data_IF_417937940651
#
_entry.id   IF_417937940651
#
_cell.length_a   1.000
_cell.length_b   1.000
_cell.length_c   1.000
_cell.angle_alpha   90.00
_cell.angle_beta   90.00
_cell.angle_gamma   90.00
#
_symmetry.space_group_name_H-M   'P 1'
#
loop_
_entity.id
_entity.type
_entity.pdbx_description
1 polymer ?
#
# COMPACT_ATOMS: atom_id res chain seq x y z
N UNK A 1 45.37 25.95 -19.38
CA UNK A 1 44.30 27.24 -19.95
C UNK A 1 43.66 26.78 -20.79
N UNK A 2 42.25 26.15 -20.72
CA UNK A 2 41.03 25.74 -21.77
C UNK A 2 39.60 26.20 -21.58
N UNK A 3 39.62 27.19 -21.62
CA UNK A 3 38.03 27.60 -21.59
C UNK A 3 36.93 26.88 -22.20
N UNK A 4 36.09 25.63 -21.35
CA UNK A 4 35.09 25.33 -22.45
C UNK A 4 33.55 25.97 -21.84
N UNK A 5 32.93 26.38 -22.92
CA UNK A 5 31.58 27.30 -22.59
C UNK A 5 30.79 26.49 -22.09
N UNK A 6 30.05 26.98 -20.79
CA UNK A 6 28.75 27.08 -20.20
C UNK A 6 27.82 27.58 -21.57
N UNK A 7 27.24 26.55 -22.44
CA UNK A 7 25.79 26.86 -23.02
C UNK A 7 24.67 26.95 -22.01
N UNK A 8 23.91 27.51 -21.79
CA UNK A 8 22.74 27.76 -21.04
C UNK A 8 21.67 27.12 -20.78
N UNK A 9 21.08 26.93 -19.82
CA UNK A 9 19.79 26.45 -18.78
C UNK A 9 18.50 26.09 -19.61
N UNK A 10 18.59 27.15 -20.69
CA UNK A 10 17.18 27.31 -21.35
C UNK A 10 17.00 26.12 -22.77
N UNK A 11 17.36 25.45 -22.67
CA UNK A 11 16.94 24.30 -23.38
C UNK A 11 15.80 22.98 -23.05
N UNK A 12 15.62 23.09 -21.45
CA UNK A 12 14.62 22.09 -21.16
C UNK A 12 12.85 22.66 -21.43
N UNK A 13 12.79 24.37 -20.84
CA UNK A 13 11.64 24.66 -20.89
C UNK A 13 10.80 24.62 -22.39
N UNK A 14 11.07 23.66 -23.13
CA UNK A 14 10.01 23.59 -24.62
C UNK A 14 9.59 22.56 -24.64
N UNK A 15 10.00 21.44 -23.81
CA UNK A 15 9.63 19.85 -23.93
C UNK A 15 8.73 19.57 -22.67
N UNK A 16 7.89 20.99 -22.16
CA UNK A 16 7.52 20.84 -21.32
C UNK A 16 5.63 21.04 -21.18
N UNK A 17 6.00 20.34 -22.75
CA UNK A 17 4.25 20.67 -23.17
C UNK A 17 3.66 19.18 -24.01
N UNK A 18 4.87 18.04 -23.68
CA UNK A 18 4.19 16.81 -24.09
C UNK A 18 4.03 16.27 -23.30
N UNK A 19 4.03 16.01 -21.97
CA UNK A 19 3.59 15.34 -20.90
C UNK A 19 2.16 15.55 -20.31
N UNK A 20 0.77 16.41 -21.12
CA UNK A 20 -0.43 16.24 -20.85
C UNK A 20 -1.09 15.26 -21.75
N UNK A 21 -0.48 14.32 -22.56
CA UNK A 21 -1.35 13.47 -23.33
C UNK A 21 -0.88 11.57 -23.19
N UNK A 22 -1.26 11.08 -21.76
CA UNK A 22 -0.93 9.82 -21.86
C UNK A 22 -2.14 8.81 -21.30
N UNK A 23 -3.41 8.28 -22.32
CA UNK A 23 -3.72 7.64 -22.21
C UNK A 23 -4.85 7.59 -23.32
N UNK A 24 -4.28 6.96 -24.56
CA UNK A 24 -5.32 7.17 -25.69
C UNK A 24 -6.32 5.36 -25.43
N UNK A 25 -7.19 4.97 -25.52
CA UNK A 25 -8.30 3.92 -25.78
C UNK A 25 -7.42 2.82 -26.84
N UNK A 26 -6.79 1.84 -26.09
CA UNK A 26 -6.28 0.33 -26.81
C UNK A 26 -6.38 -0.58 -26.03
N UNK A 27 -7.08 -1.72 -26.18
CA UNK A 27 -7.24 -2.96 -25.50
C UNK A 27 -6.66 -3.95 -26.43
N UNK A 28 -5.75 -4.01 -25.16
CA UNK A 28 -4.31 -5.08 -25.32
C UNK A 28 -4.57 -5.60 -23.85
N UNK A 29 -4.27 -7.01 -23.26
CA UNK A 29 -4.47 -7.71 -22.09
C UNK A 29 -3.30 -7.68 -21.95
N UNK A 30 -2.67 -7.04 -20.48
CA UNK A 30 -1.46 -7.10 -19.76
C UNK A 30 -1.67 -8.09 -19.43
N UNK A 31 -0.61 -9.50 -19.89
CA UNK A 31 0.15 -10.29 -19.31
C UNK A 31 1.32 -10.37 -18.91
N UNK A 32 1.39 -10.56 -17.17
CA UNK A 32 2.16 -10.16 -15.67
C UNK A 32 3.57 -10.84 -16.50
N UNK A 33 4.72 -10.82 -16.11
CA UNK A 33 6.14 -11.33 -16.56
C UNK A 33 6.02 -12.24 -15.29
N UNK A 34 6.59 -13.42 -15.47
CA UNK A 34 6.60 -14.75 -14.97
C UNK A 34 7.66 -14.62 -13.84
N UNK A 35 7.31 -14.35 -12.61
CA UNK A 35 8.70 -14.58 -11.18
C UNK A 35 7.84 -15.42 -10.58
N UNK A 36 6.78 -15.34 -10.22
CA UNK A 36 5.92 -15.33 -8.80
C UNK A 36 5.76 -17.17 -9.32
N UNK A 37 5.52 -17.86 -10.41
CA UNK A 37 4.95 -19.12 -10.90
C UNK A 37 5.68 -20.73 -10.20
N UNK A 38 6.74 -20.37 -9.29
CA UNK A 38 7.30 -21.70 -9.04
C UNK A 38 7.30 -22.22 -7.74
N UNK A 39 6.29 -21.18 -7.29
CA UNK A 39 6.07 -21.78 -5.19
C UNK A 39 4.63 -22.20 -4.93
N UNK A 40 3.86 -21.76 -6.21
CA UNK A 40 2.53 -21.64 -6.22
C UNK A 40 1.40 -23.40 -6.97
N UNK A 41 2.46 -24.02 -6.86
CA UNK A 41 2.15 -25.33 -7.72
C UNK A 41 1.47 -26.70 -6.42
N UNK A 42 1.82 -26.43 -5.73
CA UNK A 42 0.91 -27.66 -4.19
C UNK A 42 -0.28 -27.08 -3.73
N UNK A 43 -1.32 -26.63 -4.12
CA UNK A 43 -2.13 -26.20 -4.00
C UNK A 43 -3.62 -26.36 -4.86
N UNK A 44 -4.39 -27.26 -4.02
CA UNK A 44 -5.56 -27.99 -5.45
C UNK A 44 -6.54 -27.63 -5.66
N UNK A 45 -6.42 -26.52 -5.56
CA UNK A 45 -7.70 -25.36 -6.16
C UNK A 45 -7.32 -23.88 -7.28
N UNK A 46 -6.58 -24.06 -8.11
CA UNK A 46 -5.95 -22.77 -8.68
C UNK A 46 -6.92 -22.84 -10.01
N UNK A 47 -7.45 -23.83 -9.98
CA UNK A 47 -8.75 -24.02 -11.69
C UNK A 47 -9.93 -22.85 -11.34
N UNK A 48 -10.14 -22.31 -10.41
CA UNK A 48 -11.11 -21.42 -10.57
C UNK A 48 -11.58 -19.98 -10.57
N UNK A 49 -10.13 -19.31 -11.01
CA UNK A 49 -9.92 -17.97 -10.44
C UNK A 49 -10.19 -18.01 -12.69
N UNK A 50 -11.24 -18.16 -12.93
CA UNK A 50 -11.79 -18.15 -14.73
C UNK A 50 -13.30 -17.86 -14.90
N UNK A 51 -14.32 -17.54 -14.04
CA UNK A 51 -15.31 -17.40 -14.30
C UNK A 51 -15.76 -15.63 -14.08
N UNK A 52 -15.62 -15.10 -14.61
CA UNK A 52 -16.50 -13.76 -14.28
C UNK A 52 -18.04 -14.00 -14.65
N UNK A 53 -18.22 -13.98 -13.15
CA UNK A 53 -20.14 -14.03 -12.39
C UNK A 53 -20.50 -12.43 -13.46
N UNK A 54 -21.05 -12.40 -14.23
CA UNK A 54 -22.03 -11.34 -14.34
C UNK A 54 -23.47 -11.93 -13.67
N UNK A 55 -23.80 -10.95 -12.31
CA UNK A 55 -24.63 -10.89 -11.43
C UNK A 55 -25.92 -10.33 -12.37
N UNK A 56 -27.05 -10.89 -11.88
CA UNK A 56 -27.92 -10.72 -12.96
C UNK A 56 -29.27 -9.39 -12.57
N UNK A 57 -29.46 -8.69 -13.40
CA UNK A 57 -30.06 -7.42 -13.51
C UNK A 57 -31.44 -7.31 -13.35
N UNK A 58 -31.72 -6.92 -11.78
CA UNK A 58 -33.41 -6.45 -11.34
C UNK A 58 -34.10 -5.69 -12.73
N UNK A 59 -35.24 -5.91 -12.98
CA UNK A 59 -36.01 -5.77 -14.52
C UNK A 59 -36.73 -4.55 -13.79
N UNK A 60 -36.73 -3.27 -14.61
CA UNK A 60 -37.41 -2.24 -14.17
C UNK A 60 -37.03 -0.80 -14.16
N UNK A 61 -35.51 -0.65 -13.68
CA UNK A 61 -34.87 0.59 -14.08
C UNK A 61 -34.13 0.62 -15.31
N UNK A 62 -34.72 1.43 -16.32
CA UNK A 62 -34.23 2.04 -16.92
C UNK A 62 -32.46 2.18 -17.20
N UNK A 63 -31.64 1.71 -17.63
CA UNK A 63 -30.14 2.52 -17.71
C UNK A 63 -29.78 3.61 -17.89
N UNK A 64 -29.18 4.40 -16.97
CA UNK A 64 -28.58 5.79 -17.31
C UNK A 64 -27.51 5.35 -18.27
N UNK A 65 -27.70 6.15 -19.04
CA UNK A 65 -27.21 5.65 -20.14
C UNK A 65 -25.74 5.63 -19.60
N UNK A 66 -24.86 5.20 -19.33
CA UNK A 66 -23.58 5.74 -18.88
C UNK A 66 -21.99 5.40 -19.86
N UNK A 67 -22.95 5.33 -21.43
CA UNK A 67 -21.85 5.53 -22.51
C UNK A 67 -21.90 7.04 -23.01
N UNK A 68 -22.38 8.46 -21.77
CA UNK A 68 -21.62 9.71 -22.00
C UNK A 68 -21.28 9.87 -21.30
N UNK A 69 -20.40 9.06 -20.56
CA UNK A 69 -18.88 10.12 -20.63
C UNK A 69 -18.00 10.70 -21.05
N UNK A 70 -18.46 12.42 -20.99
CA UNK A 70 -17.68 13.38 -22.18
C UNK A 70 -16.01 13.05 -21.36
N UNK A 71 -15.17 13.03 -22.26
CA UNK A 71 -13.85 13.55 -21.79
C UNK A 71 -13.71 15.17 -21.18
N UNK A 72 -13.93 15.32 -19.99
CA UNK A 72 -13.72 16.83 -19.40
C UNK A 72 -14.69 17.06 -18.55
N UNK A 73 -15.36 16.20 -17.59
CA UNK A 73 -15.61 16.28 -16.54
C UNK A 73 -14.60 16.61 -15.89
N UNK A 74 -14.24 17.28 -14.75
CA UNK A 74 -14.01 17.45 -13.72
C UNK A 74 -13.58 16.60 -12.41
N UNK A 75 -13.30 15.46 -12.28
CA UNK A 75 -13.77 14.69 -10.94
C UNK A 75 -13.59 15.98 -9.65
N UNK A 76 -15.18 15.99 -9.64
CA UNK A 76 -14.32 16.97 -8.17
C UNK A 76 -14.23 16.10 -7.22
N UNK A 77 -13.32 16.45 -5.72
CA UNK A 77 -12.30 16.18 -5.05
C UNK A 77 -13.47 15.17 -4.07
N UNK A 78 -15.09 15.85 -3.54
CA UNK A 78 -15.67 15.43 -3.30
C UNK A 78 -15.65 13.61 -3.62
N UNK A 79 -16.08 13.62 -5.07
CA UNK A 79 -16.28 12.37 -5.97
C UNK A 79 -15.12 11.27 -6.12
N UNK A 80 -13.76 11.77 -5.76
CA UNK A 80 -12.69 11.15 -5.77
C UNK A 80 -12.67 10.76 -3.99
N UNK A 81 -13.04 10.96 -3.04
CA UNK A 81 -12.92 10.73 -1.72
C UNK A 81 -14.10 9.67 -1.88
N UNK A 82 -15.61 9.80 -2.18
CA UNK A 82 -16.80 9.12 -2.37
C UNK A 82 -15.86 7.96 -2.64
N UNK A 83 -15.47 7.51 -4.05
CA UNK A 83 -14.85 6.50 -5.17
C UNK A 83 -13.99 5.65 -4.02
N UNK A 84 -12.83 6.02 -3.45
CA UNK A 84 -12.23 5.54 -2.49
C UNK A 84 -12.83 5.00 -1.31
N UNK A 85 -13.61 5.71 -0.88
CA UNK A 85 -14.53 4.82 0.45
C UNK A 85 -15.39 4.02 0.19
N UNK A 86 -16.00 4.24 -0.86
CA UNK A 86 -16.46 2.96 -1.43
C UNK A 86 -16.04 2.06 -1.65
N UNK A 87 -14.83 1.69 -2.18
CA UNK A 87 -13.76 0.45 -2.72
C UNK A 87 -13.31 -0.25 -1.39
N UNK A 88 -12.85 0.88 -0.40
CA UNK A 88 -12.65 1.09 1.16
C UNK A 88 -13.80 -0.37 1.70
N UNK A 89 -15.22 0.23 1.68
CA UNK A 89 -16.41 -0.37 2.57
C UNK A 89 -15.91 -1.96 1.69
N UNK A 90 -16.26 -1.78 0.33
CA UNK A 90 -16.34 -3.45 -0.61
C UNK A 90 -15.29 -4.44 0.44
N UNK A 91 -14.20 -3.85 0.19
CA UNK A 91 -12.94 -4.78 0.55
C UNK A 91 -12.81 -4.48 2.04
N UNK A 92 -12.99 -4.18 2.83
CA UNK A 92 -13.06 -4.38 4.47
C UNK A 92 -14.32 -5.73 4.85
N UNK A 93 -15.87 -5.16 4.11
CA UNK A 93 -16.73 -6.70 3.94
C UNK A 93 -16.47 -7.62 3.25
N UNK A 94 -15.47 -7.41 2.62
CA UNK A 94 -15.00 -9.21 1.83
C UNK A 94 -14.09 -10.09 3.03
N UNK A 95 -13.66 -8.99 3.82
CA UNK A 95 -12.13 -9.90 4.32
C UNK A 95 -10.91 -9.77 3.98
N UNK A 96 -10.69 -8.76 2.50
CA UNK A 96 -9.89 -9.15 1.73
C UNK A 96 -9.07 -8.07 1.52
N UNK A 97 -9.52 -6.76 2.44
CA UNK A 97 -8.80 -5.51 2.23
C UNK A 97 -7.70 -5.76 3.46
N UNK A 98 -6.69 -5.06 1.63
CA UNK A 98 -5.43 -4.82 2.27
C UNK A 98 -5.48 -3.64 3.07
N UNK A 99 -4.44 -3.25 4.33
CA UNK A 99 -4.66 -2.01 5.07
C UNK A 99 -4.65 -1.07 4.68
N UNK A 100 -5.44 0.06 4.89
CA UNK A 100 -5.46 1.56 4.16
C UNK A 100 -4.32 2.01 4.53
N UNK A 101 -3.89 3.10 4.06
CA UNK A 101 -2.72 3.73 4.34
C UNK A 101 -2.90 4.89 5.60
N UNK A 102 -4.02 5.42 5.55
CA UNK A 102 -4.00 6.25 6.70
C UNK A 102 -3.94 4.76 8.36
N UNK A 103 -4.06 3.75 8.26
CA UNK A 103 -2.95 2.57 9.21
C UNK A 103 -2.06 3.34 9.89
N UNK A 104 -1.19 4.22 8.66
CA UNK A 104 0.26 4.37 9.09
C UNK A 104 -0.35 5.66 10.51
N UNK A 105 0.72 4.83 11.17
CA UNK A 105 0.42 6.34 12.15
C UNK A 105 1.94 6.97 12.41
N UNK A 106 2.96 6.76 11.93
CA UNK A 106 4.02 7.57 12.01
C UNK A 106 4.37 8.19 10.84
N UNK A 107 3.21 8.53 9.72
CA UNK A 107 3.52 9.21 8.65
C UNK A 107 2.99 10.84 8.36
N UNK A 108 3.38 11.65 8.69
CA UNK A 108 2.65 13.13 8.60
C UNK A 108 1.84 12.65 7.20
N UNK A 109 0.38 14.40 8.40
CA UNK A 109 -0.53 14.39 7.12
C UNK A 109 -0.71 15.23 6.23
N UNK A 110 0.62 15.96 6.12
CA UNK A 110 1.22 16.37 4.18
C UNK A 110 1.72 15.10 3.47
N UNK A 111 2.82 14.25 4.04
CA UNK A 111 3.04 13.48 3.15
C UNK A 111 1.99 12.08 2.52
N UNK A 112 0.85 12.20 4.25
CA UNK A 112 -0.36 11.15 3.38
C UNK A 112 -0.89 12.19 2.63
N UNK A 113 -1.52 13.29 1.98
CA UNK A 113 -2.16 13.73 1.25
C UNK A 113 -1.33 13.64 0.21
N UNK A 114 -0.33 13.93 0.00
CA UNK A 114 0.52 13.43 -1.23
C UNK A 114 1.18 12.10 -1.63
N UNK A 115 0.56 11.08 -1.20
CA UNK A 115 0.75 9.75 -1.31
C UNK A 115 -0.47 9.69 -2.23
N UNK A 116 -1.38 10.03 -1.55
CA UNK A 116 -3.39 9.80 -2.06
C UNK A 116 -3.24 10.50 -3.40
N UNK A 117 -2.50 11.42 -3.99
CA UNK A 117 -2.51 12.20 -4.79
C UNK A 117 -1.87 11.62 -5.76
N UNK A 118 -1.17 10.77 -5.45
CA UNK A 118 0.01 9.61 -6.44
C UNK A 118 -0.87 8.14 -6.81
N UNK A 119 -2.03 8.28 -6.03
CA UNK A 119 -2.89 7.32 -6.30
C UNK A 119 -2.67 6.34 -5.20
N UNK A 120 -1.65 6.55 -3.87
CA UNK A 120 -1.37 5.48 -3.19
C UNK A 120 -2.39 5.12 -1.77
N UNK A 121 -3.02 4.54 -2.10
CA UNK A 121 -4.06 4.67 -0.94
C UNK A 121 -4.19 2.99 0.42
N UNK A 122 -3.78 2.40 -0.14
CA UNK A 122 -2.91 1.01 0.67
C UNK A 122 -1.69 0.76 0.79
N UNK A 123 -1.34 -0.12 2.48
CA UNK A 123 0.07 0.02 2.59
C UNK A 123 0.93 -0.55 1.64
N UNK A 124 -0.43 -2.39 1.05
CA UNK A 124 0.37 -2.49 -0.53
C UNK A 124 0.50 -2.04 -1.84
N UNK A 125 0.18 -0.89 -1.89
CA UNK A 125 0.51 0.06 -2.88
C UNK A 125 1.96 0.46 -2.57
N UNK A 126 1.79 0.95 -1.43
CA UNK A 126 2.81 1.66 -0.64
C UNK A 126 4.55 0.65 -0.82
N UNK A 127 3.96 -0.54 -0.50
CA UNK A 127 5.03 -1.31 -0.83
C UNK A 127 5.52 -1.76 -2.18
N UNK A 128 4.78 -1.65 -2.58
CA UNK A 128 4.67 -2.11 -4.10
C UNK A 128 5.91 -0.67 -5.25
N UNK A 129 5.53 0.72 -4.49
CA UNK A 129 5.86 1.70 -5.05
C UNK A 129 7.43 1.77 -4.29
N UNK A 130 7.69 0.84 -3.04
CA UNK A 130 8.65 1.31 -2.44
C UNK A 130 9.92 0.02 -2.31
N UNK A 131 9.54 -0.92 -3.44
CA UNK A 131 9.95 -2.23 -3.55
C UNK A 131 11.49 -2.30 -3.37
N UNK A 132 12.08 -1.33 -4.13
CA UNK A 132 13.43 -1.18 -4.33
C UNK A 132 14.75 0.29 -3.98
N UNK A 133 15.81 -0.04 -3.22
CA UNK A 133 16.04 1.92 -2.86
C UNK A 133 15.92 2.92 -4.07
N UNK A 134 16.05 2.51 -5.22
CA UNK A 134 15.77 3.55 -5.98
C UNK A 134 14.20 4.50 -6.55
N UNK A 135 13.35 3.03 -6.14
CA UNK A 135 11.93 3.55 -5.91
C UNK A 135 11.73 3.93 -4.92
N UNK A 136 12.09 4.10 -3.65
CA UNK A 136 12.17 5.09 -2.64
C UNK A 136 12.66 6.14 -2.42
N UNK A 137 13.84 6.32 -3.37
CA UNK A 137 14.59 8.05 -3.67
C UNK A 137 13.44 8.41 -4.35
N UNK A 138 13.01 7.85 -5.47
CA UNK A 138 11.95 8.26 -6.26
C UNK A 138 10.61 8.98 -6.05
N UNK A 139 10.41 8.11 -5.01
CA UNK A 139 8.94 8.11 -3.61
C UNK A 139 9.08 9.42 -2.82
N UNK A 140 10.38 9.20 -2.56
CA UNK A 140 11.00 10.58 -1.69
C UNK A 140 10.60 11.67 -2.08
N UNK A 141 11.55 11.99 -3.32
CA UNK A 141 11.11 12.92 -4.18
C UNK A 141 9.91 13.97 -4.84
N UNK A 142 8.93 12.78 -5.00
CA UNK A 142 7.61 12.94 -5.47
C UNK A 142 6.34 13.34 -4.31
N UNK A 143 7.20 12.92 -3.08
CA UNK A 143 6.20 13.11 -1.84
C UNK A 143 7.02 14.42 -1.17
N UNK A 144 8.41 15.27 -1.50
CA UNK A 144 8.75 15.90 -1.30
C UNK A 144 8.81 15.43 0.70
N UNK A 145 9.80 14.38 0.74
CA UNK A 145 9.87 13.51 1.87
C UNK A 145 11.35 13.27 2.36
N UNK A 146 11.65 12.72 3.09
CA UNK A 146 13.28 12.19 3.09
C UNK A 146 13.05 10.79 2.92
N UNK A 147 14.24 9.99 2.30
CA UNK A 147 14.41 8.91 2.20
C UNK A 147 14.13 8.13 3.39
N UNK A 148 14.68 8.65 4.29
CA UNK A 148 14.35 7.78 6.37
C UNK A 148 13.22 7.59 6.12
N UNK A 149 12.09 8.41 5.85
CA UNK A 149 10.45 8.79 6.24
C UNK A 149 10.29 7.40 5.49
N UNK A 150 10.42 7.71 4.01
CA UNK A 150 9.69 6.30 2.74
C UNK A 150 10.20 4.88 3.73
N UNK A 151 11.51 5.38 4.21
CA UNK A 151 11.91 3.58 4.94
C UNK A 151 11.05 3.31 6.38
N UNK A 152 10.90 4.18 6.40
CA UNK A 152 9.92 4.04 8.09
C UNK A 152 8.59 3.98 7.97
N UNK A 153 7.72 4.58 6.57
CA UNK A 153 6.28 4.50 6.58
C UNK A 153 6.60 2.80 5.61
N UNK A 154 7.58 2.49 4.73
CA UNK A 154 7.75 1.20 4.57
C UNK A 154 7.34 0.04 5.40
N UNK A 155 9.04 0.40 6.60
CA UNK A 155 8.57 -0.79 7.73
C UNK A 155 7.29 -1.02 8.62
N UNK A 156 6.54 -0.04 8.45
CA UNK A 156 5.34 0.20 9.24
C UNK A 156 4.20 -0.61 8.44
N UNK A 157 4.70 -0.25 7.09
CA UNK A 157 3.50 -1.18 5.98
C UNK A 157 3.75 -2.55 6.04
N UNK A 158 5.06 -3.28 6.12
CA UNK A 158 5.28 -4.03 6.42
C UNK A 158 4.78 -5.61 7.27
N UNK A 159 4.68 -4.35 8.90
CA UNK A 159 4.43 -5.00 10.14
C UNK A 159 2.70 -4.69 9.99
N UNK A 160 1.84 -3.77 9.26
CA UNK A 160 0.31 -4.33 9.06
C UNK A 160 0.45 -5.40 8.21
N UNK A 161 1.39 -6.00 7.33
CA UNK A 161 0.80 -7.22 6.40
C UNK A 161 0.95 -8.35 7.08
N UNK A 162 1.26 -8.65 8.65
CA UNK A 162 1.21 -9.82 9.48
C UNK A 162 -0.16 -9.86 8.84
N UNK A 163 -0.37 -11.71 9.07
CA UNK A 163 -1.43 -12.32 8.90
C UNK A 163 -2.38 -11.87 10.07
N UNK A 164 -3.38 -11.80 10.43
CA UNK A 164 -4.84 -11.53 11.34
C UNK A 164 -4.50 -9.93 12.32
N UNK A 165 -3.53 -9.21 11.63
CA UNK A 165 -3.00 -8.23 12.56
C UNK A 165 -3.59 -6.85 11.63
N UNK A 166 -4.35 -6.01 12.94
CA UNK A 166 -5.33 -4.65 12.59
C UNK A 166 -4.63 -3.71 13.54
N UNK A 167 -5.47 -2.94 13.22
CA UNK A 167 -5.06 -1.42 14.01
C UNK A 167 -4.99 -1.69 15.65
N UNK A 168 -5.45 -3.18 16.25
CA UNK A 168 -5.79 -2.86 17.47
C UNK A 168 -4.76 -3.66 17.80
N UNK A 169 -4.15 -4.79 17.29
CA UNK A 169 -2.86 -5.06 17.36
C UNK A 169 -1.50 -4.38 16.53
N UNK A 170 -1.74 -3.24 15.68
CA UNK A 170 -0.68 -2.32 15.75
C UNK A 170 -0.14 -1.52 16.77
N UNK A 171 -1.60 -0.80 17.03
CA UNK A 171 -1.10 -0.11 18.43
C UNK A 171 -0.64 -1.30 20.15
N UNK A 172 -0.95 -2.39 20.21
CA UNK A 172 -0.25 -2.72 20.85
C UNK A 172 1.11 -3.40 21.01
N UNK A 173 1.74 -3.49 19.37
CA UNK A 173 2.81 -3.49 19.21
C UNK A 173 3.81 -2.14 19.18
N UNK A 174 3.38 -1.54 18.61
CA UNK A 174 3.54 0.17 18.84
C UNK A 174 3.76 0.31 20.86
N UNK A 175 2.71 0.12 21.36
CA UNK A 175 3.16 0.03 22.97
C UNK A 175 4.12 -0.38 23.66
N UNK A 176 4.44 -1.77 22.93
CA UNK A 176 5.25 -2.69 23.25
C UNK A 176 6.93 -2.22 22.74
N UNK A 177 7.17 -1.44 22.16
CA UNK A 177 8.05 -1.15 21.62
C UNK A 177 8.66 -1.43 20.00
N UNK A 178 7.43 -1.93 19.09
CA UNK A 178 7.58 -2.27 18.31
C UNK A 178 6.57 -1.66 17.08
N UNK A 179 7.26 -0.43 16.61
CA UNK A 179 6.85 -0.19 15.66
C UNK A 179 6.71 -0.19 14.06
N UNK A 180 7.47 -0.96 14.09
CA UNK A 180 7.44 -1.47 12.44
C UNK A 180 8.51 -2.66 12.67
N UNK A 181 8.16 -3.36 11.54
CA UNK A 181 8.68 -4.74 11.07
C UNK A 181 10.37 -5.29 11.80
N UNK A 182 11.32 -4.05 11.52
CA UNK A 182 12.35 -4.28 11.44
C UNK A 182 13.02 -4.65 13.20
N UNK A 183 12.59 -3.65 14.04
CA UNK A 183 12.31 -3.87 15.06
C UNK A 183 12.10 -5.20 16.11
N UNK A 184 11.13 -5.36 15.45
CA UNK A 184 10.44 -6.95 15.87
C UNK A 184 11.30 -7.84 15.18
N UNK A 185 11.82 -7.90 14.04
CA UNK A 185 12.81 -8.94 13.54
C UNK A 185 14.14 -9.13 13.98
N UNK A 186 14.56 -7.54 14.72
CA UNK A 186 15.80 -7.68 15.51
C UNK A 186 15.31 -8.53 16.78
N UNK A 187 14.29 -8.82 17.85
CA UNK A 187 14.14 -8.80 18.63
C UNK A 187 14.16 -10.76 18.86
N UNK A 188 14.52 -11.07 19.95
CA UNK A 188 14.45 -12.30 20.89
C UNK A 188 13.01 -12.57 21.37
N UNK A 189 12.85 -14.00 21.32
CA UNK A 189 10.93 -14.69 21.35
C UNK A 189 11.08 -14.09 23.00
N UNK A 190 11.67 -14.34 23.71
CA UNK A 190 11.35 -14.13 25.19
C UNK A 190 11.39 -12.45 25.54
N UNK A 191 12.29 -11.60 25.11
CA UNK A 191 11.86 -10.23 25.20
C UNK A 191 10.88 -9.43 24.22
N UNK A 192 10.77 -10.24 23.12
CA UNK A 192 9.55 -9.76 22.57
C UNK A 192 7.83 -10.38 23.41
N UNK A 193 7.32 -11.62 23.33
CA UNK A 193 6.59 -11.83 24.46
C UNK A 193 6.42 -11.01 25.93
N UNK A 194 7.72 -11.32 26.12
CA UNK A 194 7.83 -10.30 27.72
C UNK A 194 7.43 -8.36 27.69
N UNK A 195 7.72 -7.85 26.56
CA UNK A 195 7.36 -6.89 25.74
C UNK A 195 5.72 -6.84 25.85
N UNK A 196 5.20 -7.16 24.87
CA UNK A 196 3.86 -7.59 24.94
C UNK A 196 2.62 -7.56 25.30
N UNK A 197 3.73 -8.71 26.65
CA UNK A 197 2.65 -8.70 27.80
C UNK A 197 2.47 -7.65 28.34
N UNK A 198 3.68 -7.04 29.10
CA UNK A 198 3.55 -5.92 29.67
C UNK A 198 2.95 -4.63 28.86
N UNK A 199 3.15 -4.17 27.74
CA UNK A 199 1.99 -3.28 27.22
C UNK A 199 1.05 -3.96 26.97
N UNK A 200 0.30 -5.25 26.67
CA UNK A 200 -1.22 -5.58 27.10
C UNK A 200 -1.85 -5.22 28.58
N UNK A 201 -0.81 -5.36 29.13
CA UNK A 201 -1.30 -5.24 30.99
C UNK A 201 -1.13 -3.62 31.50
N UNK A 202 -0.55 -2.72 30.72
CA UNK A 202 -0.59 -1.05 30.52
C UNK A 202 -2.11 -0.54 29.41
N UNK A 203 -2.06 -1.40 28.63
CA UNK A 203 -3.34 -1.17 28.16
C UNK A 203 -4.70 -1.46 28.40
N UNK A 204 -4.68 -1.92 29.50
CA UNK A 204 -5.80 -2.85 30.28
C UNK A 204 -6.71 -3.81 29.06
N UNK A 205 -5.97 -4.30 28.22
CA UNK A 205 -6.31 -5.27 27.20
C UNK A 205 -5.97 -6.84 27.43
N UNK A 206 -7.03 -7.52 26.98
CA UNK A 206 -6.91 -8.99 27.19
C UNK A 206 -5.71 -8.98 26.07
N UNK A 207 -4.59 -10.12 26.82
CA UNK A 207 -3.67 -10.63 26.08
C UNK A 207 -4.38 -11.50 24.75
N UNK A 208 -2.95 -11.38 23.68
CA UNK A 208 -2.75 -12.12 22.50
C UNK A 208 -2.86 -13.44 23.11
N UNK A 209 -3.78 -14.67 22.02
CA UNK A 209 -3.47 -16.03 22.05
C UNK A 209 -1.70 -16.08 21.50
N UNK A 210 -0.90 -16.63 22.41
CA UNK A 210 0.39 -17.36 22.14
C UNK A 210 0.82 -18.07 20.96
N UNK A 211 -0.08 -18.32 19.91
CA UNK A 211 0.11 -18.95 18.80
C UNK A 211 0.35 -18.18 18.05
N UNK A 212 -0.94 -16.65 17.99
CA UNK A 212 -0.73 -15.31 17.57
C UNK A 212 0.34 -14.54 17.41
N UNK A 213 1.01 -14.49 19.07
CA UNK A 213 1.83 -13.58 19.41
C UNK A 213 3.40 -14.44 18.40
N UNK A 214 3.34 -15.57 18.78
CA UNK A 214 4.92 -16.65 17.81
C UNK A 214 4.80 -16.24 16.55
N UNK A 215 3.47 -16.70 15.89
CA UNK A 215 2.72 -16.55 14.18
C UNK A 215 3.84 -14.99 13.84
N UNK A 216 3.40 -13.92 14.99
CA UNK A 216 3.36 -12.48 14.61
C UNK A 216 5.01 -12.30 14.57
N UNK A 217 5.95 -13.00 15.22
CA UNK A 217 6.94 -12.47 15.30
C UNK A 217 8.00 -13.62 14.09
N UNK A 218 7.80 -14.93 14.33
CA UNK A 218 7.80 -15.92 13.16
C UNK A 218 8.20 -14.89 11.66
N UNK A 219 6.63 -14.96 11.15
CA UNK A 219 6.16 -13.79 10.25
C UNK A 219 7.60 -12.35 10.30
N UNK A 220 7.18 -11.56 11.31
CA UNK A 220 8.36 -10.31 10.53
C UNK A 220 9.54 -10.84 10.68
N UNK A 221 10.64 -11.79 10.99
CA UNK A 221 11.75 -12.05 10.80
C UNK A 221 11.93 -12.43 8.77
N UNK A 222 10.70 -12.96 8.83
CA UNK A 222 10.45 -13.16 6.90
C UNK A 222 10.51 -12.18 6.17
N UNK A 223 9.52 -11.26 6.62
CA UNK A 223 9.02 -10.03 6.28
C UNK A 223 10.29 -9.01 5.81
N UNK A 224 11.05 -8.89 6.85
CA UNK A 224 12.06 -7.78 7.01
C UNK A 224 13.26 -7.51 5.87
N UNK A 225 13.36 -8.76 5.05
CA UNK A 225 14.40 -8.84 3.74
C UNK A 225 13.49 -8.89 2.53
N UNK A 226 11.45 -7.98 2.75
CA UNK A 226 10.84 -8.49 1.31
C UNK A 226 11.08 -6.83 0.56
#
# INVERSE_FOLDING_TARGET
>A
MKKKKLAPIDAMARDMKLYTNWYPCSGLIYRPPNILAASLRRLPDYAAVGHFIVEPQQPGKRPRDVTNLGCGERVEEEDLRRAVEGARRYAAKKGVAMPSIDELTRIEPVHLARLEAQGIFTTGLLLERSETPTRRQTLADQTDASLADVDEWRDEALLLNLAFFGRHEHQLLAAAGYPGIRTLAESDWEEFQAAVTRATLLLGRVAPDPLSLRSWWEQGRVLVDA
#
